data_IF_521224068525
#
_entry.id   IF_521224068525
#
_cell.length_a   1.000
_cell.length_b   1.000
_cell.length_c   1.000
_cell.angle_alpha   90.00
_cell.angle_beta   90.00
_cell.angle_gamma   90.00
#
_symmetry.space_group_name_H-M   'P 1'
#
loop_
_entity.id
_entity.type
_entity.pdbx_description
1 polymer ?
#
# COMPACT_ATOMS: atom_id res chain seq x y z
N UNK A 1 -14.76 17.32 17.97
CA UNK A 1 -13.39 17.50 17.33
C UNK A 1 -13.45 16.41 16.57
N UNK A 2 -13.47 15.08 17.18
CA UNK A 2 -13.11 14.08 16.57
C UNK A 2 -13.84 13.72 15.12
N UNK A 3 -15.79 14.15 14.85
CA UNK A 3 -16.05 13.92 13.88
C UNK A 3 -15.58 15.23 12.62
N UNK A 4 -15.32 15.93 12.99
CA UNK A 4 -14.64 17.49 12.42
C UNK A 4 -13.34 16.71 11.45
N UNK A 5 -12.43 15.90 12.31
CA UNK A 5 -11.03 15.40 11.94
C UNK A 5 -11.47 14.22 10.39
N UNK A 6 -12.43 13.49 11.21
CA UNK A 6 -13.16 12.66 10.03
C UNK A 6 -13.15 13.02 8.42
N UNK A 7 -13.51 13.98 8.72
CA UNK A 7 -14.66 14.34 7.59
C UNK A 7 -13.37 15.33 6.80
N UNK A 8 -12.57 16.11 7.61
CA UNK A 8 -11.53 16.90 7.09
C UNK A 8 -10.25 15.54 6.04
N UNK A 9 -10.08 14.74 6.84
CA UNK A 9 -9.49 13.36 6.05
C UNK A 9 -10.45 12.45 4.66
N UNK A 10 -11.19 12.18 5.37
CA UNK A 10 -12.07 12.15 3.70
C UNK A 10 -11.85 13.32 2.61
N UNK A 11 -12.11 14.52 3.35
CA UNK A 11 -12.16 15.63 2.23
C UNK A 11 -10.55 15.56 1.63
N UNK A 12 -9.73 15.15 2.67
CA UNK A 12 -8.21 15.11 1.57
C UNK A 12 -7.88 14.08 0.35
N UNK A 13 -8.70 12.67 1.05
CA UNK A 13 -8.39 11.57 0.17
C UNK A 13 -9.07 11.98 -1.00
N UNK A 14 -10.61 12.25 -1.41
CA UNK A 14 -11.42 12.88 -2.52
C UNK A 14 -10.80 13.81 -2.93
N UNK A 15 -10.10 15.34 -2.98
CA UNK A 15 -9.03 15.72 -3.24
C UNK A 15 -8.08 15.15 -3.83
N UNK A 16 -7.21 14.52 -3.07
CA UNK A 16 -5.70 13.51 -3.80
C UNK A 16 -6.10 13.01 -5.12
N UNK A 17 -7.54 12.00 -4.64
CA UNK A 17 -7.96 11.30 -6.09
C UNK A 17 -8.16 12.32 -7.44
N UNK A 18 -9.08 13.22 -6.62
CA UNK A 18 -9.27 14.19 -8.27
C UNK A 18 -8.04 14.43 -8.76
N UNK A 19 -7.14 14.71 -7.89
CA UNK A 19 -6.06 15.33 -8.54
C UNK A 19 -4.96 14.18 -9.07
N UNK A 20 -4.88 13.19 -9.01
CA UNK A 20 -4.43 12.17 -9.72
C UNK A 20 -4.98 11.77 -11.03
N UNK A 21 -6.20 11.45 -11.02
CA UNK A 21 -7.32 11.61 -12.49
C UNK A 21 -7.67 12.73 -13.11
N UNK A 22 -7.71 14.47 -12.48
CA UNK A 22 -7.79 15.58 -13.03
C UNK A 22 -6.68 15.31 -14.14
N UNK A 23 -5.23 15.20 -13.59
CA UNK A 23 -4.01 15.57 -14.23
C UNK A 23 -3.62 14.28 -14.98
N UNK A 24 -4.19 13.12 -14.90
CA UNK A 24 -4.60 12.22 -16.19
C UNK A 24 -5.40 12.54 -17.31
N UNK A 25 -6.63 12.49 -17.17
CA UNK A 25 -7.38 13.77 -17.94
C UNK A 25 -6.96 14.86 -18.57
N UNK A 26 -6.52 15.62 -17.70
CA UNK A 26 -6.30 16.44 -18.60
C UNK A 26 -4.60 16.58 -19.82
N UNK A 27 -4.01 15.56 -19.36
CA UNK A 27 -3.19 15.02 -20.32
C UNK A 27 -3.40 14.92 -21.96
N UNK A 28 -5.22 13.85 -21.95
CA UNK A 28 -5.53 13.59 -22.74
C UNK A 28 -6.50 15.07 -23.34
N UNK A 29 -7.09 15.73 -22.81
CA UNK A 29 -7.67 17.32 -23.24
C UNK A 29 -6.15 17.97 -24.16
N UNK A 30 -5.20 18.06 -23.09
CA UNK A 30 -4.04 18.72 -23.75
C UNK A 30 -3.56 18.28 -25.16
N UNK A 31 -3.20 16.83 -24.67
CA UNK A 31 -3.08 16.25 -26.59
C UNK A 31 -4.02 16.17 -27.47
N UNK A 32 -5.12 16.16 -27.52
CA UNK A 32 -6.63 15.98 -28.19
C UNK A 32 -6.55 17.56 -28.46
N UNK A 33 -6.19 18.43 -28.16
CA UNK A 33 -6.42 20.10 -28.14
C UNK A 33 -5.27 19.89 -29.21
N UNK A 34 -3.76 19.66 -29.13
CA UNK A 34 -2.59 20.27 -29.86
C UNK A 34 -2.78 19.28 -30.97
N UNK A 35 -3.47 18.48 -31.41
CA UNK A 35 -3.83 17.52 -32.22
C UNK A 35 -5.22 17.95 -33.45
N UNK A 36 -6.06 19.05 -32.73
CA UNK A 36 -6.67 19.45 -33.03
C UNK A 36 -7.91 18.76 -33.41
N UNK A 37 -8.10 17.43 -32.62
CA UNK A 37 -9.23 16.74 -32.20
C UNK A 37 -10.84 17.80 -31.59
N UNK A 38 -11.52 16.86 -31.94
CA UNK A 38 -12.86 17.86 -31.59
C UNK A 38 -13.21 17.34 -30.13
N UNK A 39 -13.38 18.47 -29.34
CA UNK A 39 -13.44 17.86 -27.62
C UNK A 39 -14.60 18.54 -27.35
N UNK A 40 -15.54 17.86 -27.00
CA UNK A 40 -17.29 17.68 -26.27
C UNK A 40 -17.14 18.12 -25.21
N UNK A 41 -16.43 17.77 -24.05
CA UNK A 41 -16.63 17.96 -22.67
C UNK A 41 -15.33 17.47 -22.18
N UNK A 42 -14.61 18.34 -21.08
CA UNK A 42 -14.12 17.88 -20.15
C UNK A 42 -14.66 17.82 -18.65
N UNK A 43 -15.15 16.55 -18.33
CA UNK A 43 -15.26 16.69 -16.64
C UNK A 43 -14.81 16.11 -16.05
N UNK A 44 -14.44 16.10 -14.17
CA UNK A 44 -14.31 15.75 -13.01
C UNK A 44 -15.54 15.66 -12.72
N UNK A 45 -15.52 14.18 -11.92
CA UNK A 45 -16.54 13.50 -11.12
C UNK A 45 -17.68 12.90 -12.44
N UNK A 46 -17.95 11.63 -12.31
CA UNK A 46 -19.23 11.54 -12.79
C UNK A 46 -20.79 11.97 -12.71
N UNK A 47 -21.67 11.17 -13.61
CA UNK A 47 -23.05 11.74 -13.36
C UNK A 47 -23.85 13.03 -13.92
N UNK A 48 -24.76 13.44 -13.39
CA UNK A 48 -25.32 14.68 -13.74
C UNK A 48 -24.94 15.71 -13.44
N UNK A 49 -24.20 17.14 -14.13
CA UNK A 49 -23.39 18.36 -13.46
C UNK A 49 -23.94 18.90 -12.45
N UNK A 50 -23.18 18.92 -11.84
CA UNK A 50 -24.04 19.85 -10.66
C UNK A 50 -23.27 21.42 -10.76
N UNK A 51 -21.89 21.65 -11.79
CA UNK A 51 -21.84 23.10 -12.44
C UNK A 51 -21.47 22.83 -13.60
N UNK A 52 -21.77 23.43 -14.92
CA UNK A 52 -20.98 23.09 -16.27
C UNK A 52 -21.44 24.73 -16.77
N UNK A 53 -20.34 24.70 -17.47
CA UNK A 53 -19.48 26.13 -18.13
C UNK A 53 -18.96 25.72 -19.66
N UNK A 54 -19.39 26.67 -20.67
CA UNK A 54 -19.11 26.51 -22.23
C UNK A 54 -17.56 27.43 -22.38
N UNK A 55 -16.63 27.03 -23.08
CA UNK A 55 -15.71 27.77 -23.36
C UNK A 55 -15.16 27.25 -24.43
N UNK A 56 -14.50 28.20 -25.59
CA UNK A 56 -14.31 27.47 -26.85
C UNK A 56 -14.74 26.47 -27.13
N UNK A 57 -16.06 26.43 -27.15
CA UNK A 57 -16.61 25.21 -28.04
C UNK A 57 -16.56 23.67 -26.84
N UNK A 58 -15.94 23.94 -25.93
CA UNK A 58 -15.79 22.92 -24.80
C UNK A 58 -16.47 23.19 -24.09
N UNK A 59 -17.67 22.29 -23.25
CA UNK A 59 -18.10 21.71 -22.11
C UNK A 59 -17.29 21.58 -20.81
N UNK A 60 -16.95 22.25 -19.91
CA UNK A 60 -16.65 22.03 -18.67
C UNK A 60 -17.41 21.39 -17.77
N UNK A 61 -17.38 20.99 -17.47
CA UNK A 61 -18.22 20.21 -16.22
C UNK A 61 -17.68 19.85 -14.92
N UNK A 62 -18.46 19.99 -13.72
CA UNK A 62 -18.56 19.06 -11.94
C UNK A 62 -19.65 18.55 -11.95
N UNK A 63 -19.42 16.97 -12.22
CA UNK A 63 -20.50 15.16 -11.48
C UNK A 63 -20.74 15.96 -10.25
N UNK A 64 -22.20 15.08 -10.06
CA UNK A 64 -22.16 14.95 -8.50
C UNK A 64 -21.68 13.53 -7.82
N UNK A 65 -20.96 12.72 -8.57
CA UNK A 65 -20.46 11.89 -7.70
C UNK A 65 -18.73 12.04 -7.88
N UNK A 66 -18.16 12.11 -6.30
CA UNK A 66 -16.93 12.41 -6.17
C UNK A 66 -15.71 11.47 -6.86
N UNK A 67 -16.01 10.86 -8.25
CA UNK A 67 -15.16 9.93 -8.56
C UNK A 67 -14.67 10.07 -9.75
N UNK A 68 -13.48 9.83 -10.40
CA UNK A 68 -13.03 10.02 -11.95
C UNK A 68 -13.42 10.89 -12.43
N UNK A 69 -13.11 10.72 -13.58
CA UNK A 69 -13.20 12.12 -14.38
C UNK A 69 -13.32 11.75 -16.02
N UNK A 70 -13.27 12.30 -17.43
CA UNK A 70 -13.65 12.18 -18.34
C UNK A 70 -13.05 13.13 -19.55
N UNK A 71 -12.94 12.96 -20.50
CA UNK A 71 -12.68 13.99 -21.83
C UNK A 71 -13.32 13.34 -23.13
N UNK A 72 -14.66 13.76 -23.43
CA UNK A 72 -15.69 13.43 -23.99
C UNK A 72 -14.53 13.79 -25.59
N UNK A 73 -14.25 12.45 -26.51
CA UNK A 73 -13.46 12.93 -27.98
C UNK A 73 -14.41 11.90 -28.46
N UNK A 74 -15.01 12.31 -29.42
CA UNK A 74 -16.19 11.62 -30.38
C UNK A 74 -15.66 10.98 -31.58
N UNK A 75 -14.24 11.27 -32.13
CA UNK A 75 -13.24 10.54 -32.69
C UNK A 75 -12.58 10.10 -32.38
N UNK A 76 -12.69 9.65 -31.07
CA UNK A 76 -12.09 8.16 -30.52
C UNK A 76 -12.93 7.36 -29.64
N UNK A 77 -14.08 6.92 -30.50
CA UNK A 77 -15.37 5.97 -30.62
C UNK A 77 -15.31 5.09 -29.78
N UNK A 78 -14.03 4.58 -29.33
CA UNK A 78 -14.05 3.36 -28.19
C UNK A 78 -14.04 4.21 -26.67
N UNK A 79 -14.13 5.19 -26.74
CA UNK A 79 -13.27 5.71 -25.28
C UNK A 79 -14.88 6.14 -24.72
N UNK A 80 -15.90 6.82 -25.87
CA UNK A 80 -17.54 7.68 -25.60
C UNK A 80 -17.90 6.16 -25.01
N UNK A 81 -17.56 4.48 -25.16
CA UNK A 81 -18.74 3.37 -24.64
C UNK A 81 -17.84 3.67 -23.39
N UNK A 82 -16.36 4.09 -22.85
CA UNK A 82 -16.47 4.06 -21.51
C UNK A 82 -16.85 4.80 -20.45
N UNK A 83 -16.41 5.98 -20.89
CA UNK A 83 -16.88 7.29 -20.71
C UNK A 83 -17.92 8.42 -20.64
N UNK A 84 -18.78 8.34 -21.27
CA UNK A 84 -20.35 8.72 -21.72
C UNK A 84 -20.19 8.98 -23.14
N UNK A 85 -21.61 9.11 -23.51
CA UNK A 85 -21.98 9.54 -25.13
C UNK A 85 -21.59 11.09 -24.96
N UNK A 86 -20.77 11.46 -26.36
CA UNK A 86 -20.85 12.34 -26.87
C UNK A 86 -21.94 13.20 -27.33
N UNK A 87 -21.95 13.97 -27.52
CA UNK A 87 -23.17 15.09 -27.99
C UNK A 87 -22.95 14.87 -29.22
N UNK A 88 -21.54 14.85 -30.40
CA UNK A 88 -21.62 15.16 -32.08
C UNK A 88 -21.18 13.40 -32.35
N UNK A 89 -22.16 13.25 -32.87
CA UNK A 89 -21.86 11.96 -34.11
C UNK A 89 -20.27 11.84 -34.58
N UNK A 90 -19.56 10.71 -34.02
CA UNK A 90 -18.43 10.42 -35.19
C UNK A 90 -18.34 10.74 -36.33
N UNK A 91 -19.27 9.97 -36.98
CA UNK A 91 -19.43 10.04 -38.65
C UNK A 91 -19.35 11.07 -39.02
N UNK A 92 -19.87 12.51 -38.45
CA UNK A 92 -19.92 13.50 -39.44
C UNK A 92 -18.90 14.52 -38.95
N UNK A 93 -17.40 14.00 -38.49
CA UNK A 93 -16.22 14.77 -37.73
C UNK A 93 -15.55 14.43 -39.44
N UNK A 94 -14.47 15.11 -39.05
CA UNK A 94 -13.09 14.34 -40.07
C UNK A 94 -12.53 13.02 -39.66
N UNK A 95 -11.67 12.36 -40.05
CA UNK A 95 -11.16 11.31 -39.51
C UNK A 95 -10.40 11.28 -39.25
N UNK A 96 -9.92 11.12 -37.66
CA UNK A 96 -8.28 11.36 -37.08
C UNK A 96 -7.25 9.92 -37.65
N UNK A 97 -6.21 10.80 -37.50
CA UNK A 97 -5.40 9.66 -38.14
C UNK A 97 -4.74 9.18 -37.06
N UNK A 98 -4.44 7.40 -37.23
CA UNK A 98 -4.08 6.72 -36.02
C UNK A 98 -2.84 6.89 -35.13
N UNK A 99 -1.73 7.81 -35.69
CA UNK A 99 -1.06 8.59 -34.91
C UNK A 99 -1.40 9.56 -34.24
N UNK A 100 -2.51 10.35 -34.36
CA UNK A 100 -2.94 11.21 -33.51
C UNK A 100 -3.72 10.65 -32.18
N UNK A 101 -4.57 9.39 -32.36
CA UNK A 101 -5.04 8.45 -31.71
C UNK A 101 -4.56 8.34 -30.84
N UNK A 102 -3.02 7.54 -31.33
CA UNK A 102 -1.62 6.99 -30.57
C UNK A 102 -1.08 7.92 -29.26
N UNK A 103 -0.66 9.34 -30.28
CA UNK A 103 -0.58 10.73 -28.82
C UNK A 103 -1.52 10.85 -27.64
N UNK A 104 -2.74 11.12 -28.13
CA UNK A 104 -4.10 10.95 -27.27
C UNK A 104 -3.75 10.29 -26.20
N UNK A 105 -4.26 8.87 -26.42
CA UNK A 105 -3.98 7.91 -25.88
C UNK A 105 -2.62 7.82 -24.73
N UNK A 106 -1.86 8.33 -25.18
CA UNK A 106 -0.22 8.15 -24.67
C UNK A 106 0.01 8.95 -23.48
N UNK A 107 -0.89 10.23 -23.78
CA UNK A 107 -0.68 11.62 -23.33
C UNK A 107 -1.15 11.41 -21.70
N UNK A 108 -2.30 10.55 -21.05
CA UNK A 108 -2.64 10.19 -19.97
C UNK A 108 -1.99 9.47 -19.26
N UNK A 109 -1.46 8.91 -19.50
CA UNK A 109 -0.30 7.87 -18.45
C UNK A 109 0.89 8.70 -18.72
N UNK A 110 1.03 9.45 -19.72
CA UNK A 110 2.64 10.47 -19.72
C UNK A 110 2.42 11.27 -18.61
N UNK A 111 0.93 11.82 -18.36
CA UNK A 111 0.95 13.18 -17.24
C UNK A 111 0.74 12.26 -16.13
N UNK A 112 0.22 11.07 -16.10
CA UNK A 112 0.14 10.67 -14.35
C UNK A 112 1.76 10.24 -14.30
N UNK A 113 2.70 9.97 -15.28
CA UNK A 113 4.40 9.48 -14.68
C UNK A 113 4.74 11.09 -14.31
N UNK A 114 4.37 11.99 -15.42
CA UNK A 114 5.02 13.36 -14.88
C UNK A 114 4.79 13.73 -13.60
N UNK A 115 3.19 12.93 -13.15
CA UNK A 115 2.84 14.10 -11.68
C UNK A 115 3.58 12.75 -10.74
N UNK A 116 3.99 11.51 -10.52
CA UNK A 116 4.77 10.84 -10.00
C UNK A 116 5.79 11.24 -9.70
N UNK A 117 6.89 11.52 -10.87
CA UNK A 117 7.87 12.36 -11.10
C UNK A 117 7.80 13.55 -10.23
N UNK A 118 7.25 14.21 -10.38
CA UNK A 118 6.48 15.54 -9.46
C UNK A 118 7.18 15.25 -8.28
N UNK A 119 5.87 14.15 -7.59
CA UNK A 119 5.56 13.89 -6.51
C UNK A 119 7.16 13.36 -5.77
N UNK A 120 7.86 12.62 -6.34
CA UNK A 120 9.14 11.87 -6.28
C UNK A 120 10.27 12.85 -5.98
N UNK A 121 10.48 14.33 -6.85
CA UNK A 121 11.02 15.18 -6.10
C UNK A 121 10.73 15.88 -4.59
N UNK A 122 9.39 16.10 -4.46
CA UNK A 122 9.07 16.41 -3.32
C UNK A 122 9.30 15.66 -2.39
N UNK A 123 9.51 13.78 -2.45
CA UNK A 123 9.34 13.03 -1.77
C UNK A 123 10.65 13.59 -0.85
N UNK A 124 12.05 13.68 -2.43
CA UNK A 124 13.10 13.57 -1.86
C UNK A 124 13.78 14.45 -0.92
N UNK A 125 12.91 16.02 -1.41
CA UNK A 125 13.03 17.27 -0.59
C UNK A 125 12.84 17.04 0.66
N UNK A 126 11.31 16.30 0.99
CA UNK A 126 10.81 16.61 2.56
C UNK A 126 10.88 14.93 3.26
N UNK A 127 11.67 14.16 2.68
CA UNK A 127 11.89 12.92 3.39
C UNK A 127 10.53 11.62 3.26
N UNK A 128 10.78 10.38 3.56
CA UNK A 128 9.66 9.59 3.41
C UNK A 128 10.35 8.83 5.00
N UNK A 129 9.00 9.01 5.77
CA UNK A 129 9.12 8.59 7.29
C UNK A 129 9.57 6.78 6.61
N UNK A 130 10.22 5.78 7.64
CA UNK A 130 10.79 4.75 7.53
C UNK A 130 11.05 4.70 9.13
N UNK A 131 10.55 2.99 9.37
CA UNK A 131 10.44 2.82 10.95
C UNK A 131 11.84 1.99 11.23
N UNK A 132 12.11 1.55 12.49
CA UNK A 132 12.89 0.15 12.47
C UNK A 132 12.93 -1.15 11.94
N UNK A 133 11.66 -1.50 12.25
CA UNK A 133 11.32 -2.00 11.70
C UNK A 133 11.20 -2.69 10.28
N UNK A 134 10.77 -1.47 9.48
CA UNK A 134 10.83 -1.61 7.77
C UNK A 134 12.41 -1.91 7.81
N UNK A 135 13.33 -1.48 7.59
CA UNK A 135 14.58 -1.66 7.68
C UNK A 135 15.53 -2.51 7.70
N UNK A 136 15.19 -3.39 8.72
CA UNK A 136 15.72 -4.96 9.12
C UNK A 136 14.81 -5.81 8.63
N UNK A 137 15.86 -7.20 9.09
CA UNK A 137 15.54 -8.58 8.10
C UNK A 137 15.34 -9.38 9.56
N UNK A 138 15.81 -9.04 10.50
CA UNK A 138 16.05 -9.38 12.30
C UNK A 138 14.35 -9.71 12.59
N UNK A 139 14.18 -11.31 12.45
CA UNK A 139 12.98 -11.78 13.40
C UNK A 139 12.71 -10.87 15.11
N UNK A 140 11.40 -10.18 15.07
CA UNK A 140 11.38 -9.98 16.37
C UNK A 140 10.76 -10.56 16.92
N UNK A 141 9.70 -10.94 16.47
CA UNK A 141 8.53 -12.11 17.06
C UNK A 141 7.82 -13.50 16.34
N UNK A 142 7.95 -13.96 16.77
CA UNK A 142 7.48 -15.46 16.22
C UNK A 142 6.20 -16.38 16.53
N UNK A 143 4.82 -16.15 15.62
CA UNK A 143 4.09 -16.93 16.93
C UNK A 143 4.54 -18.26 17.71
N UNK A 144 4.48 -18.89 18.35
CA UNK A 144 4.93 -20.14 19.18
C UNK A 144 4.00 -21.15 18.49
N UNK A 145 2.76 -20.69 17.61
CA UNK A 145 2.23 -22.05 17.33
C UNK A 145 2.10 -21.99 15.70
N UNK A 146 2.95 -21.07 15.35
CA UNK A 146 3.23 -20.83 14.07
C UNK A 146 3.80 -21.64 13.20
N UNK A 147 3.85 -21.34 11.81
CA UNK A 147 4.77 -22.47 10.74
C UNK A 147 6.00 -21.84 10.98
N UNK A 148 6.67 -20.77 11.27
CA UNK A 148 8.28 -20.26 11.32
C UNK A 148 8.36 -20.86 12.81
N UNK A 149 7.62 -20.94 13.81
CA UNK A 149 8.10 -21.10 15.07
C UNK A 149 8.82 -22.70 14.76
N UNK A 150 7.43 -23.79 14.03
CA UNK A 150 7.73 -25.37 13.71
C UNK A 150 8.96 -25.45 13.18
N UNK A 151 9.17 -24.61 12.11
CA UNK A 151 10.10 -24.78 11.11
C UNK A 151 11.99 -24.56 11.98
N UNK A 152 11.65 -23.93 13.19
CA UNK A 152 12.73 -23.57 14.15
C UNK A 152 13.66 -22.50 13.91
N UNK A 153 12.87 -21.32 13.38
CA UNK A 153 12.91 -19.86 13.60
C UNK A 153 12.40 -19.14 14.97
N UNK A 154 13.22 -18.37 15.30
CA UNK A 154 13.07 -17.86 16.47
C UNK A 154 13.62 -16.33 16.41
N UNK A 155 12.86 -15.51 17.68
CA UNK A 155 13.30 -13.73 17.70
C UNK A 155 14.81 -14.15 17.81
N UNK A 156 15.41 -13.17 17.14
CA UNK A 156 16.52 -12.64 16.90
C UNK A 156 17.46 -12.97 15.90
N UNK A 157 16.43 -14.49 15.32
CA UNK A 157 17.14 -14.76 13.96
C UNK A 157 17.45 -13.54 12.66
N UNK A 158 18.41 -13.81 12.19
CA UNK A 158 17.96 -12.47 10.97
C UNK A 158 17.99 -13.52 9.20
N UNK A 159 17.05 -13.17 8.66
CA UNK A 159 16.67 -13.28 7.49
C UNK A 159 17.77 -12.93 6.16
N UNK A 160 18.00 -14.05 5.94
CA UNK A 160 19.21 -13.54 4.52
C UNK A 160 18.59 -13.82 3.16
N UNK A 161 17.64 -14.70 2.93
CA UNK A 161 17.44 -15.09 1.81
C UNK A 161 16.06 -16.02 1.95
N UNK A 162 15.07 -15.72 0.96
CA UNK A 162 13.45 -16.84 0.64
C UNK A 162 13.65 -17.99 -0.73
N UNK A 163 13.84 -18.59 -0.62
CA UNK A 163 13.79 -19.47 -1.90
C UNK A 163 14.53 -19.07 -2.84
N UNK A 164 15.72 -18.45 -2.06
CA UNK A 164 17.31 -18.40 -2.81
C UNK A 164 16.85 -17.22 -2.69
N UNK A 165 16.42 -16.28 -3.10
CA UNK A 165 16.55 -14.86 -3.28
C UNK A 165 17.10 -14.08 -1.60
N UNK A 166 17.99 -12.89 -2.13
CA UNK A 166 18.01 -12.57 -1.20
C UNK A 166 17.71 -11.20 -0.37
N UNK A 167 17.20 -11.10 0.57
CA UNK A 167 16.05 -9.65 1.16
C UNK A 167 17.30 -9.31 1.98
N UNK A 168 16.38 -7.60 2.04
CA UNK A 168 16.56 -6.78 2.64
C UNK A 168 16.15 -5.73 3.83
N UNK A 169 15.22 -6.29 3.93
CA UNK A 169 14.10 -5.54 4.98
C UNK A 169 12.81 -6.67 5.02
N UNK A 170 12.04 -5.70 5.64
CA UNK A 170 10.79 -6.51 6.23
C UNK A 170 9.24 -5.84 5.38
N UNK A 171 9.91 -4.39 5.24
CA UNK A 171 8.59 -3.38 4.75
C UNK A 171 7.84 -4.32 2.87
N UNK A 172 6.66 -4.39 2.92
CA UNK A 172 6.35 -4.86 1.61
C UNK A 172 6.61 -4.45 0.63
N UNK A 173 6.90 -2.95 0.34
CA UNK A 173 7.51 -1.94 -0.57
C UNK A 173 8.52 -2.59 -1.69
N UNK A 174 9.09 -3.54 -1.60
CA UNK A 174 10.17 -3.59 -2.29
C UNK A 174 10.21 -5.02 -2.60
N UNK A 175 10.44 -5.79 -3.94
CA UNK A 175 10.85 -7.28 -4.15
C UNK A 175 11.65 -8.17 -3.48
N UNK A 176 12.80 -7.40 -2.80
CA UNK A 176 13.66 -7.80 -2.14
C UNK A 176 13.45 -7.57 -0.28
N UNK A 177 12.23 -7.64 -0.51
CA UNK A 177 11.52 -7.76 1.33
C UNK A 177 11.26 -9.08 1.54
N UNK A 178 11.19 -9.01 2.55
CA UNK A 178 10.55 -10.68 3.64
C UNK A 178 9.62 -11.15 3.52
N UNK A 179 8.35 -9.90 3.83
CA UNK A 179 7.00 -10.11 3.41
C UNK A 179 6.22 -10.42 2.11
N UNK A 180 7.17 -9.69 0.79
CA UNK A 180 7.17 -9.87 -0.54
C UNK A 180 7.62 -11.00 -0.72
N UNK A 181 8.57 -11.77 -0.11
CA UNK A 181 8.85 -13.20 -0.69
C UNK A 181 8.22 -14.22 -0.15
N UNK A 182 7.66 -14.42 0.92
CA UNK A 182 6.71 -14.77 1.57
C UNK A 182 5.36 -15.28 0.61
N UNK A 183 4.89 -13.83 0.15
CA UNK A 183 3.85 -14.01 0.03
C UNK A 183 3.83 -14.56 -1.95
N UNK A 184 4.98 -14.42 -2.17
CA UNK A 184 5.19 -14.77 -4.18
C UNK A 184 5.70 -16.34 -3.64
N UNK A 185 6.88 -16.56 -2.79
CA UNK A 185 7.13 -18.18 -3.02
C UNK A 185 6.11 -19.23 -3.21
N UNK A 186 7.04 -20.02 -4.44
CA UNK A 186 6.33 -20.91 -4.58
C UNK A 186 6.29 -22.68 -4.41
N UNK A 187 5.38 -23.32 -4.63
CA UNK A 187 5.35 -24.30 -3.71
C UNK A 187 4.96 -24.17 -2.14
N UNK A 188 4.86 -25.83 -1.72
CA UNK A 188 4.21 -26.22 -0.30
C UNK A 188 5.11 -25.97 0.73
N UNK A 189 6.48 -25.62 0.36
CA UNK A 189 7.23 -24.86 1.78
C UNK A 189 8.03 -23.77 1.23
N UNK A 190 8.15 -22.68 2.25
CA UNK A 190 8.84 -22.01 2.02
C UNK A 190 10.38 -21.92 2.48
N UNK A 191 11.86 -21.89 1.81
CA UNK A 191 13.00 -22.15 2.06
C UNK A 191 13.32 -20.63 2.53
N UNK A 192 13.83 -21.09 3.83
CA UNK A 192 14.15 -19.43 4.46
C UNK A 192 16.16 -19.92 5.10
N UNK A 193 16.82 -19.03 4.16
CA UNK A 193 17.91 -18.57 4.48
C UNK A 193 18.08 -17.83 6.23
N UNK A 194 18.89 -18.24 7.05
CA UNK A 194 18.89 -17.45 8.74
C UNK A 194 20.22 -17.63 9.30
N UNK A 195 20.59 -16.39 10.12
CA UNK A 195 21.75 -16.40 10.67
C UNK A 195 21.26 -16.17 12.11
N UNK A 196 21.90 -17.29 13.02
CA UNK A 196 21.68 -17.40 14.31
C UNK A 196 23.09 -17.28 15.58
N UNK A 197 23.44 -17.04 16.06
CA UNK A 197 24.40 -16.59 16.41
C UNK A 197 25.78 -17.09 15.71
N UNK A 198 25.80 -16.12 14.74
CA UNK A 198 26.67 -15.79 13.63
C UNK A 198 26.89 -17.17 12.68
N UNK A 199 26.11 -18.50 12.83
CA UNK A 199 26.05 -19.19 11.85
C UNK A 199 24.84 -19.05 11.04
N UNK A 200 25.08 -19.32 9.38
CA UNK A 200 23.90 -19.91 8.76
C UNK A 200 23.31 -21.14 8.85
N UNK A 201 21.79 -20.80 8.53
CA UNK A 201 21.24 -22.00 8.39
C UNK A 201 19.69 -22.06 7.85
N UNK A 202 19.71 -23.08 7.39
CA UNK A 202 18.19 -23.37 6.79
C UNK A 202 16.58 -23.93 7.23
N UNK A 203 15.17 -23.08 7.45
CA UNK A 203 14.35 -23.21 7.68
C UNK A 203 13.70 -23.77 6.77
N UNK A 204 12.38 -24.36 6.72
CA UNK A 204 11.43 -24.71 5.92
C UNK A 204 10.38 -24.70 6.44
N UNK A 205 9.44 -23.84 6.54
CA UNK A 205 7.89 -22.99 6.91
C UNK A 205 6.90 -23.66 5.55
N UNK A 206 5.98 -24.28 6.24
CA UNK A 206 5.03 -24.84 5.68
C UNK A 206 3.64 -23.29 5.52
N UNK A 207 3.25 -22.81 4.52
CA UNK A 207 3.01 -21.45 4.45
C UNK A 207 1.43 -21.41 5.35
N UNK A 208 1.06 -20.87 5.98
CA UNK A 208 -0.17 -20.42 6.96
C UNK A 208 -1.21 -19.60 6.33
N UNK A 209 -2.49 -19.78 5.86
CA UNK A 209 -3.67 -19.16 5.46
C UNK A 209 -4.16 -18.45 6.08
N UNK A 210 -4.82 -17.19 6.52
CA UNK A 210 -6.15 -16.92 7.37
C UNK A 210 -7.14 -17.93 6.93
N UNK A 211 -8.32 -17.92 7.95
CA UNK A 211 -9.69 -18.36 7.10
C UNK A 211 -10.06 -17.22 6.74
N UNK A 212 -10.84 -17.30 5.53
CA UNK A 212 -11.69 -16.52 4.61
C UNK A 212 -12.95 -16.91 4.42
N UNK A 213 -14.09 -16.09 4.45
CA UNK A 213 -15.11 -16.42 4.19
C UNK A 213 -15.27 -16.61 2.69
N UNK A 214 -16.74 -17.12 1.79
CA UNK A 214 -16.10 -17.39 0.21
C UNK A 214 -16.43 -16.00 -0.52
N UNK A 215 -16.85 -14.92 0.05
CA UNK A 215 -16.98 -13.53 -0.34
C UNK A 215 -15.54 -12.63 0.57
N UNK A 216 -14.89 -13.03 0.49
CA UNK A 216 -13.52 -12.19 1.23
C UNK A 216 -12.31 -12.79 0.30
N UNK A 217 -11.46 -11.75 0.44
CA UNK A 217 -10.61 -12.30 -0.78
C UNK A 217 -9.38 -13.27 0.24
N UNK A 218 -9.48 -14.17 -0.51
CA UNK A 218 -8.43 -15.49 -0.35
C UNK A 218 -7.27 -14.91 0.63
N UNK A 219 -6.70 -15.65 1.54
CA UNK A 219 -5.53 -14.73 2.23
C UNK A 219 -4.64 -15.06 1.35
N UNK A 220 -3.35 -14.38 1.68
CA UNK A 220 -2.11 -14.47 1.38
C UNK A 220 -1.35 -15.22 2.04
N UNK A 221 0.00 -15.80 1.19
CA UNK A 221 0.97 -17.00 2.31
C UNK A 221 1.60 -16.17 3.33
N UNK A 222 1.64 -16.56 4.80
CA UNK A 222 2.41 -15.91 5.61
C UNK A 222 2.60 -17.13 6.55
N UNK A 223 4.20 -16.66 7.68
CA UNK A 223 4.77 -17.77 8.12
C UNK A 223 4.62 -16.99 9.62
N UNK A 224 3.80 -15.99 10.20
CA UNK A 224 3.68 -15.66 11.37
C UNK A 224 4.64 -15.24 12.22
N UNK A 225 5.44 -14.43 11.51
CA UNK A 225 6.76 -13.44 12.11
C UNK A 225 6.19 -11.70 11.92
N UNK A 226 7.38 -11.37 12.78
CA UNK A 226 7.21 -9.65 12.89
C UNK A 226 8.69 -9.13 12.85
N UNK A 227 8.60 -8.23 12.48
CA UNK A 227 10.43 -7.20 12.47
C UNK A 227 10.48 -7.01 14.11
N UNK A 228 11.89 -6.94 14.23
CA UNK A 228 12.85 -6.63 15.30
C UNK A 228 12.18 -4.89 15.10
N UNK A 229 11.50 -5.07 16.60
CA UNK A 229 11.73 -3.54 16.50
C UNK A 229 11.43 -3.10 18.21
N UNK A 230 11.84 -2.08 18.60
CA UNK A 230 12.21 -2.01 20.24
C UNK A 230 11.28 -1.51 20.49
N UNK A 231 10.63 -2.17 22.17
CA UNK A 231 9.88 -2.49 22.91
C UNK A 231 9.93 -0.66 23.81
N UNK A 232 9.19 0.14 23.10
CA UNK A 232 8.66 1.14 23.93
C UNK A 232 7.66 2.09 24.56
N UNK A 233 7.51 2.02 25.44
CA UNK A 233 6.19 2.49 26.03
C UNK A 233 5.92 3.70 25.70
N UNK A 234 4.59 3.77 25.06
CA UNK A 234 4.07 5.09 24.72
C UNK A 234 2.99 5.91 25.57
N UNK A 235 2.11 5.12 26.42
CA UNK A 235 1.20 5.65 27.05
C UNK A 235 0.94 4.55 28.37
N UNK A 236 0.59 4.90 29.41
CA UNK A 236 0.88 3.92 30.35
C UNK A 236 -0.64 4.77 30.97
N UNK A 237 -2.34 3.61 31.32
CA UNK A 237 -3.01 4.09 31.74
C UNK A 237 -2.88 4.24 33.77
N UNK A 238 -3.30 5.50 33.73
CA UNK A 238 -3.19 5.70 35.63
C UNK A 238 -4.35 4.93 36.38
N UNK A 239 -3.64 4.50 37.26
CA UNK A 239 -4.37 3.45 38.20
C UNK A 239 -3.83 1.60 37.47
N UNK A 240 -2.67 1.88 36.62
CA UNK A 240 -2.69 0.69 36.02
C UNK A 240 -1.71 -0.17 36.49
N UNK A 241 -1.48 -1.68 36.48
CA UNK A 241 -0.41 -2.63 37.06
C UNK A 241 0.97 -1.96 36.45
N UNK A 242 1.41 -1.73 35.31
CA UNK A 242 2.10 -0.49 34.84
C UNK A 242 2.68 0.51 35.63
N UNK A 243 1.61 1.56 35.69
CA UNK A 243 2.05 2.82 36.42
C UNK A 243 2.15 2.26 37.76
N UNK A 244 1.64 1.12 38.74
CA UNK A 244 1.74 0.40 40.00
C UNK A 244 3.51 0.48 39.85
N UNK A 245 3.46 -0.26 39.05
CA UNK A 245 5.23 -0.91 38.74
C UNK A 245 6.53 0.17 38.52
N UNK A 246 5.58 1.34 38.28
CA UNK A 246 6.82 2.51 38.25
C UNK A 246 7.12 2.64 36.62
N UNK A 247 6.25 1.62 35.66
CA UNK A 247 6.92 2.24 34.10
C UNK A 247 6.32 3.60 33.56
N UNK A 248 7.02 4.40 32.72
CA UNK A 248 6.28 5.56 32.24
C UNK A 248 6.50 5.75 30.81
N UNK A 249 5.49 6.56 30.30
CA UNK A 249 6.10 6.88 28.80
C UNK A 249 7.83 6.81 28.43
N UNK A 250 7.76 6.57 27.67
CA UNK A 250 9.61 6.59 26.73
C UNK A 250 10.25 5.54 27.60
N UNK A 251 9.64 4.62 28.28
CA UNK A 251 10.65 3.23 28.55
C UNK A 251 10.81 2.60 28.27
N UNK A 252 11.71 1.98 27.46
CA UNK A 252 12.35 0.26 26.76
C UNK A 252 12.23 -0.71 27.24
N UNK A 253 11.76 -1.77 27.22
CA UNK A 253 11.83 -2.79 27.74
C UNK A 253 12.65 -3.85 26.76
N UNK A 254 13.78 -4.29 27.57
CA UNK A 254 14.48 -4.82 26.75
C UNK A 254 14.72 -6.66 27.26
N UNK A 255 14.26 -6.58 28.10
CA UNK A 255 14.17 -8.61 28.21
C UNK A 255 12.80 -8.27 29.04
N UNK A 256 12.21 -9.62 29.03
CA UNK A 256 11.38 -10.32 29.54
C UNK A 256 11.61 -11.24 30.38
N UNK A 257 11.76 -11.69 31.91
CA UNK A 257 12.06 -12.88 32.51
C UNK A 257 13.13 -13.28 32.38
N UNK A 258 14.58 -12.17 32.26
CA UNK A 258 15.80 -12.23 31.94
C UNK A 258 15.75 -12.83 30.42
N UNK A 259 14.60 -12.98 29.66
CA UNK A 259 15.47 -13.28 28.60
C UNK A 259 15.15 -11.78 27.80
N UNK A 260 16.13 -11.39 26.28
CA UNK A 260 15.77 -10.38 25.53
C UNK A 260 14.95 -10.44 24.68
N UNK A 261 14.27 -9.58 24.93
CA UNK A 261 13.24 -9.63 23.74
C UNK A 261 13.26 -8.70 22.48
N UNK A 262 13.09 -8.75 21.31
CA UNK A 262 13.16 -7.86 19.86
C UNK A 262 12.03 -7.00 19.44
N UNK A 263 10.77 -7.50 20.44
CA UNK A 263 9.24 -7.06 19.67
C UNK A 263 8.52 -6.70 20.88
N UNK A 264 7.84 -5.60 21.00
CA UNK A 264 6.67 -5.86 22.21
C UNK A 264 5.32 -6.59 22.03
N UNK A 265 5.70 -7.47 20.62
CA UNK A 265 4.63 -8.32 20.50
C UNK A 265 4.48 -9.70 21.28
N UNK A 266 5.99 -9.88 21.71
CA UNK A 266 6.72 -10.64 22.83
C UNK A 266 5.69 -10.85 23.88
N UNK A 267 5.64 -9.51 24.34
CA UNK A 267 5.14 -8.95 25.87
C UNK A 267 3.97 -9.35 25.59
N UNK A 268 2.35 -8.61 24.45
CA UNK A 268 1.62 -9.09 23.90
C UNK A 268 1.43 -10.54 24.16
N UNK A 269 1.86 -10.98 23.55
CA UNK A 269 1.73 -12.97 23.57
C UNK A 269 1.43 -13.29 24.71
N UNK A 270 2.75 -13.24 25.63
CA UNK A 270 2.69 -13.23 26.89
C UNK A 270 1.49 -12.98 27.69
N UNK A 271 0.85 -12.07 27.91
CA UNK A 271 0.06 -11.18 28.04
C UNK A 271 -1.53 -12.05 27.75
N UNK A 272 -1.67 -12.24 26.28
CA UNK A 272 -3.27 -12.81 25.83
C UNK A 272 -3.02 -14.55 26.46
N UNK A 273 -1.81 -14.74 26.77
CA UNK A 273 -1.82 -16.66 26.86
C UNK A 273 -2.37 -16.69 28.21
N UNK A 274 -2.08 -15.14 29.10
CA UNK A 274 -2.89 -15.38 30.59
C UNK A 274 -4.55 -15.23 30.29
N UNK A 275 -5.12 -15.23 29.35
CA UNK A 275 -6.17 -15.04 28.70
C UNK A 275 -7.20 -16.69 29.41
N UNK A 276 -6.54 -17.39 28.50
CA UNK A 276 -6.60 -18.79 28.99
C UNK A 276 -6.34 -20.03 30.62
N UNK A 277 -5.46 -18.89 31.08
CA UNK A 277 -4.58 -19.24 32.10
C UNK A 277 -4.52 -18.72 33.00
N UNK A 278 -3.49 -18.95 34.40
CA UNK A 278 -3.40 -18.16 35.18
C UNK A 278 -2.26 -17.16 35.17
N UNK A 279 -2.84 -15.70 35.57
CA UNK A 279 -2.48 -15.01 35.68
C UNK A 279 -0.73 -14.50 36.39
N UNK A 280 0.58 -14.42 35.77
CA UNK A 280 1.36 -14.68 36.34
C UNK A 280 2.73 -13.06 36.18
N UNK A 281 3.23 -12.93 36.85
CA UNK A 281 4.03 -11.58 37.09
C UNK A 281 5.32 -11.98 36.11
N UNK A 282 5.15 -11.32 35.31
CA UNK A 282 6.21 -10.39 34.32
C UNK A 282 7.25 -9.42 34.86
N UNK A 283 8.45 -10.48 34.76
CA UNK A 283 9.59 -9.03 35.09
C UNK A 283 10.21 -8.57 33.56
N UNK A 284 10.08 -7.25 33.83
CA UNK A 284 10.57 -6.57 32.42
C UNK A 284 11.77 -5.57 33.48
N UNK A 285 12.96 -5.86 32.39
CA UNK A 285 14.45 -5.48 32.58
C UNK A 285 14.33 -4.16 31.20
N UNK A 286 14.61 -2.96 32.16
CA UNK A 286 13.80 -1.83 31.33
C UNK A 286 14.58 -0.75 31.46
N UNK A 287 14.64 0.23 30.43
CA UNK A 287 15.90 1.05 29.76
C UNK A 287 15.14 2.43 30.01
N UNK A 288 16.04 3.07 30.75
CA UNK A 288 15.09 4.75 31.29
C UNK A 288 16.41 5.64 30.60
N UNK A 289 16.47 6.31 29.53
CA UNK A 289 17.46 7.14 29.16
C UNK A 289 19.14 5.87 29.68
N UNK A 290 20.04 6.80 30.69
CA UNK A 290 21.15 5.89 30.96
C UNK A 290 20.91 4.68 31.85
N UNK A 291 20.30 4.55 32.68
CA UNK A 291 19.65 3.62 33.53
C UNK A 291 18.84 2.32 33.50
N UNK A 292 19.41 1.22 33.31
CA UNK A 292 18.50 0.26 33.73
C UNK A 292 18.42 -0.23 35.05
N UNK A 293 17.15 -1.12 35.39
CA UNK A 293 16.40 -1.57 36.25
C UNK A 293 15.19 -2.80 36.03
N UNK A 294 15.22 -3.36 36.61
CA UNK A 294 13.96 -4.31 37.00
C UNK A 294 12.29 -4.05 37.23
N UNK A 295 11.45 -4.19 36.89
CA UNK A 295 9.85 -3.84 37.48
C UNK A 295 9.16 -5.01 37.20
N UNK A 296 8.56 -5.48 38.40
CA UNK A 296 7.80 -6.71 38.20
C UNK A 296 6.41 -6.46 37.88
N UNK A 297 5.86 -6.73 36.92
CA UNK A 297 4.15 -6.47 36.56
C UNK A 297 3.06 -7.08 36.59
N UNK A 298 2.54 -7.48 37.18
CA UNK A 298 1.01 -8.38 37.66
C UNK A 298 0.20 -8.20 36.71
N UNK A 299 -0.16 -8.91 35.71
CA UNK A 299 -1.31 -7.89 34.46
C UNK A 299 -2.65 -8.38 35.65
N UNK A 300 -3.79 -7.72 35.19
CA UNK A 300 -5.19 -7.63 36.25
C UNK A 300 -6.18 -7.83 35.01
N UNK A 301 -7.04 -8.50 35.22
CA UNK A 301 -8.22 -8.59 34.64
C UNK A 301 -9.00 -7.13 35.08
N UNK A 302 -9.33 -6.36 33.71
CA UNK A 302 -10.47 -4.89 33.67
C UNK A 302 -11.31 -5.83 34.37
N UNK A 303 -12.40 -5.14 35.39
CA UNK A 303 -13.87 -4.87 36.06
C UNK A 303 -15.04 -4.91 35.01
N UNK A 304 -14.98 -4.37 34.00
CA UNK A 304 -15.81 -4.72 32.94
C UNK A 304 -15.00 -4.01 31.63
N UNK A 305 -15.25 -4.58 30.14
CA UNK A 305 -16.35 -5.60 30.50
C UNK A 305 -15.63 -7.06 31.01
N UNK A 306 -16.54 -8.02 32.10
CA UNK A 306 -16.33 -8.76 32.55
C UNK A 306 -15.23 -9.89 32.01
N UNK A 307 -15.68 -10.63 30.88
CA UNK A 307 -14.36 -11.53 29.53
C UNK A 307 -13.28 -10.40 28.91
N UNK A 308 -12.73 -9.27 29.64
CA UNK A 308 -11.98 -8.92 28.95
C UNK A 308 -10.58 -9.71 29.29
N UNK A 309 -9.63 -9.57 28.26
CA UNK A 309 -8.17 -9.91 28.65
C UNK A 309 -7.85 -9.73 29.89
N UNK A 310 -6.31 -10.25 30.59
CA UNK A 310 -5.98 -9.35 31.18
C UNK A 310 -5.06 -8.27 30.73
N UNK A 311 -4.50 -7.36 31.45
CA UNK A 311 -3.81 -6.25 30.41
C UNK A 311 -3.11 -5.50 32.06
N UNK A 312 -1.85 -4.81 31.18
CA UNK A 312 -0.95 -4.50 31.97
C UNK A 312 -1.31 -3.15 31.91
N UNK A 313 -1.92 -2.40 31.38
CA UNK A 313 -2.49 -1.24 31.13
C UNK A 313 -1.75 -0.41 30.27
N UNK A 314 -0.38 -0.60 29.19
CA UNK A 314 0.49 -0.29 28.76
C UNK A 314 -1.06 -0.22 27.37
N UNK A 315 -1.26 1.37 26.77
CA UNK A 315 -2.17 1.40 26.32
C UNK A 315 -1.43 1.21 24.54
N UNK A 316 -0.54 1.36 24.46
CA UNK A 316 -0.14 1.68 23.48
C UNK A 316 1.78 2.01 23.19
N UNK A 317 2.32 0.87 22.23
CA UNK A 317 3.48 0.71 22.04
C UNK A 317 4.31 1.75 20.89
N UNK A 318 5.02 2.68 21.32
CA UNK A 318 5.89 3.44 19.79
C UNK A 318 6.65 2.78 18.74
N UNK A 319 5.60 2.08 18.16
CA UNK A 319 5.67 1.23 16.68
C UNK A 319 6.78 1.68 16.17
N UNK A 320 6.34 3.18 16.38
CA UNK A 320 6.73 4.01 15.17
C UNK A 320 7.96 5.49 15.52
N UNK A 321 8.31 5.20 16.79
CA UNK A 321 9.17 6.46 17.38
C UNK A 321 10.46 6.35 16.79
N UNK A 322 11.17 5.43 16.20
CA UNK A 322 12.27 6.00 15.70
C UNK A 322 11.88 5.47 14.21
N UNK A 323 11.50 6.85 13.89
CA UNK A 323 10.82 7.25 12.00
C UNK A 323 12.44 7.92 11.92
N UNK A 324 13.27 7.36 11.02
CA UNK A 324 13.88 8.05 10.51
C UNK A 324 13.34 8.63 9.32
N UNK A 325 13.68 9.45 8.96
CA UNK A 325 13.99 10.33 7.25
C UNK A 325 14.80 9.88 6.39
N UNK A 326 14.19 9.23 5.54
CA UNK A 326 15.20 8.53 4.28
C UNK A 326 14.74 10.23 2.91
N UNK A 327 16.02 9.66 2.58
CA UNK A 327 15.45 10.87 1.14
C UNK A 327 15.81 9.87 -0.36
N UNK A 328 14.79 9.11 -0.58
CA UNK A 328 15.13 8.30 -1.89
C UNK A 328 15.06 9.20 -2.78
N UNK A 329 16.49 9.28 -3.84
CA UNK A 329 15.87 9.94 -4.85
C UNK A 329 14.53 9.28 -5.87
N UNK A 330 14.68 10.14 -6.75
CA UNK A 330 13.00 9.92 -8.10
C UNK A 330 13.26 9.14 -8.80
N UNK A 331 14.61 8.97 -9.08
CA UNK A 331 15.27 7.67 -9.74
C UNK A 331 14.96 6.73 -9.12
N UNK A 332 15.32 6.36 -8.08
CA UNK A 332 15.12 5.35 -6.98
C UNK A 332 13.75 4.85 -6.51
N UNK A 333 12.87 5.80 -6.46
CA UNK A 333 11.16 5.83 -6.41
C UNK A 333 10.43 5.31 -7.38
N UNK A 334 10.75 5.78 -8.50
CA UNK A 334 10.44 5.33 -9.51
C UNK A 334 10.86 3.76 -9.88
N UNK A 335 12.51 3.99 -10.18
CA UNK A 335 12.64 2.12 -10.29
C UNK A 335 11.61 1.71 -9.68
N UNK A 336 11.74 1.37 -8.33
CA UNK A 336 11.18 0.87 -7.33
C UNK A 336 9.46 0.34 -7.68
N UNK A 337 8.78 1.56 -7.51
CA UNK A 337 7.44 1.33 -7.99
C UNK A 337 7.17 0.56 -9.09
N UNK A 338 8.31 0.87 -10.18
CA UNK A 338 8.19 -0.34 -11.74
C UNK A 338 8.32 -1.08 -11.32
N UNK A 339 9.48 -1.53 -10.63
CA UNK A 339 9.84 -3.08 -9.69
C UNK A 339 8.69 -3.72 -9.29
N UNK A 340 7.96 -2.89 -8.59
CA UNK A 340 6.74 -3.46 -8.02
C UNK A 340 5.55 -3.84 -8.94
N UNK A 341 5.47 -2.61 -9.71
CA UNK A 341 4.42 -3.19 -10.60
C UNK A 341 4.39 -4.48 -11.56
N UNK A 342 5.54 -4.88 -11.92
CA UNK A 342 6.17 -5.56 -12.82
C UNK A 342 5.98 -7.10 -11.98
N UNK A 343 6.55 -7.20 -11.03
CA UNK A 343 6.22 -8.19 -9.72
C UNK A 343 5.24 -8.40 -9.49
N UNK A 344 4.38 -7.65 -9.09
CA UNK A 344 2.85 -8.30 -9.35
C UNK A 344 2.35 -8.68 -10.11
N UNK A 345 2.75 -7.70 -10.87
CA UNK A 345 1.76 -8.83 -12.32
C UNK A 345 2.73 -10.16 -12.65
N UNK A 346 3.55 -10.46 -12.53
CA UNK A 346 4.60 -11.24 -12.57
C UNK A 346 3.82 -12.15 -11.93
N UNK A 347 3.62 -12.12 -10.30
CA UNK A 347 3.23 -12.78 -9.28
C UNK A 347 1.55 -13.24 -9.86
N UNK A 348 0.82 -12.26 -10.32
CA UNK A 348 -0.69 -12.29 -10.80
C UNK A 348 -1.32 -13.49 -12.15
N UNK A 349 0.12 -13.29 -12.81
CA UNK A 349 0.36 -14.20 -13.94
C UNK A 349 0.49 -15.42 -13.54
N UNK A 350 1.58 -15.71 -12.74
CA UNK A 350 2.44 -17.06 -12.39
C UNK A 350 1.26 -18.04 -11.80
N UNK A 351 0.79 -19.22 -12.33
CA UNK A 351 0.20 -20.24 -11.97
C UNK A 351 0.67 -20.84 -10.82
N UNK A 352 1.88 -20.52 -10.07
CA UNK A 352 2.46 -21.20 -9.07
C UNK A 352 2.37 -20.48 -7.67
N UNK A 353 1.70 -19.27 -7.80
CA UNK A 353 1.74 -18.18 -6.79
C UNK A 353 0.36 -18.65 -6.41
N UNK A 354 -0.03 -17.77 -5.32
CA UNK A 354 -0.94 -17.72 -4.59
C UNK A 354 -1.86 -16.51 -4.90
N UNK A 355 -1.18 -15.29 -5.39
CA UNK A 355 -1.18 -13.90 -5.64
C UNK A 355 -2.40 -13.80 -7.53
N UNK A 356 -3.54 -13.57 -6.83
CA UNK A 356 -4.79 -13.54 -8.22
C UNK A 356 -4.91 -12.28 -8.21
N UNK A 357 -6.12 -11.99 -9.23
CA UNK A 357 -6.45 -10.81 -9.66
C UNK A 357 -7.20 -10.07 -8.22
N UNK A 358 -7.76 -10.89 -7.75
CA UNK A 358 -8.53 -10.41 -6.54
C UNK A 358 -7.56 -9.70 -5.57
N UNK A 359 -6.59 -9.59 -5.25
CA UNK A 359 -5.59 -8.92 -4.48
C UNK A 359 -5.31 -7.88 -5.14
N UNK A 360 -5.76 -7.77 -6.42
CA UNK A 360 -5.45 -6.10 -6.93
C UNK A 360 -6.72 -5.26 -6.02
N UNK A 361 -5.94 -3.96 -6.01
CA UNK A 361 -6.55 -3.24 -4.74
C UNK A 361 -7.86 -2.31 -6.08
N UNK A 362 -9.03 -1.98 -5.50
CA UNK A 362 -9.54 -1.25 -6.19
C UNK A 362 -10.17 0.13 -5.57
N UNK A 363 -10.55 1.29 -6.68
CA UNK A 363 -10.71 2.25 -5.90
C UNK A 363 -10.84 2.82 -4.30
N UNK A 364 -11.71 1.78 -3.72
CA UNK A 364 -12.40 1.69 -2.55
C UNK A 364 -11.00 1.61 -1.43
N UNK A 365 -10.34 0.36 -2.03
CA UNK A 365 -9.23 -0.19 -1.04
C UNK A 365 -8.04 0.88 -1.56
N UNK A 366 -7.77 2.00 -2.05
CA UNK A 366 -6.51 2.60 -2.85
C UNK A 366 -7.47 3.99 -1.54
N UNK A 367 -8.14 4.27 -1.64
CA UNK A 367 -8.98 5.59 -0.44
C UNK A 367 -9.14 4.96 0.94
N UNK A 368 -9.20 3.80 0.96
CA UNK A 368 -8.69 3.04 2.62
C UNK A 368 -7.07 3.55 3.04
N UNK A 369 -6.37 3.17 2.09
CA UNK A 369 -4.68 3.33 1.98
C UNK A 369 -4.48 4.86 2.29
N UNK A 370 -5.09 5.43 1.85
CA UNK A 370 -5.05 7.37 2.24
C UNK A 370 -5.49 7.32 3.00
N UNK A 371 -6.63 6.95 3.63
CA UNK A 371 -7.36 7.43 4.56
C UNK A 371 -6.56 6.95 6.35
N UNK A 372 -5.91 5.57 6.09
CA UNK A 372 -5.22 5.32 7.20
C UNK A 372 -3.78 6.11 7.39
N UNK A 373 -3.36 6.37 5.90
CA UNK A 373 -1.66 7.28 6.04
C UNK A 373 -2.01 8.66 6.83
N UNK A 374 -3.26 9.59 6.05
CA UNK A 374 -3.61 10.72 6.65
C UNK A 374 -3.74 10.78 8.25
N UNK A 375 -4.19 9.67 8.87
CA UNK A 375 -4.77 9.41 10.40
C UNK A 375 -2.71 9.19 11.52
N UNK A 376 -1.94 8.75 10.45
CA UNK A 376 -0.62 8.96 11.29
C UNK A 376 0.39 10.23 11.03
N UNK A 377 1.09 10.20 12.19
CA UNK A 377 1.77 11.26 12.37
C UNK A 377 2.85 11.55 11.29
N UNK A 378 2.71 12.67 10.56
CA UNK A 378 3.21 13.10 9.49
C UNK A 378 3.31 11.65 8.15
N UNK A 379 1.82 11.42 8.34
CA UNK A 379 1.19 11.28 7.07
C UNK A 379 0.69 11.63 6.08
N UNK A 380 0.73 12.45 6.05
CA UNK A 380 1.07 13.46 4.41
C UNK A 380 2.84 13.16 3.50
N UNK A 381 3.27 12.88 4.40
CA UNK A 381 4.88 12.86 3.21
C UNK A 381 4.82 10.94 3.20
N UNK A 382 3.91 10.22 4.09
CA UNK A 382 3.62 8.55 3.79
C UNK A 382 2.34 8.49 2.34
N UNK A 383 1.75 9.40 2.30
CA UNK A 383 0.95 9.83 1.11
C UNK A 383 1.39 10.41 -0.14
N UNK A 384 2.29 11.59 -0.16
CA UNK A 384 3.06 11.65 -1.37
C UNK A 384 4.16 10.54 -1.97
N UNK A 385 4.30 9.56 -1.04
CA UNK A 385 5.16 8.67 -1.20
C UNK A 385 4.54 7.14 -1.83
N UNK A 386 3.40 7.34 -1.44
CA UNK A 386 2.24 6.14 -2.26
C UNK A 386 1.67 7.39 -3.29
N UNK A 387 1.56 8.07 -3.48
CA UNK A 387 1.11 8.93 -4.19
C UNK A 387 2.29 8.83 -5.64
N UNK A 388 3.76 8.58 -5.64
CA UNK A 388 4.63 8.29 -6.60
C UNK A 388 3.88 6.55 -7.00
N UNK A 389 3.90 5.72 -6.14
CA UNK A 389 3.62 4.56 -6.73
C UNK A 389 2.95 4.17 -7.53
N UNK A 390 1.29 4.98 -6.75
CA UNK A 390 0.33 4.90 -7.21
C UNK A 390 0.06 5.26 -8.55
N UNK A 391 0.96 6.66 -9.30
CA UNK A 391 0.71 7.23 -10.49
C UNK A 391 1.97 6.36 -11.10
N UNK A 392 2.53 5.55 -10.97
CA UNK A 392 3.52 5.05 -11.85
C UNK A 392 2.61 3.64 -11.95
N UNK A 393 1.96 3.40 -10.83
CA UNK A 393 1.18 2.09 -11.76
C UNK A 393 -0.07 2.65 -12.42
N UNK A 394 -0.70 3.81 -12.00
CA UNK A 394 -1.42 4.06 -13.15
C UNK A 394 -1.04 4.60 -14.60
N UNK A 395 -0.30 4.58 -14.59
CA UNK A 395 0.68 5.23 -15.75
C UNK A 395 0.86 3.64 -16.54
N UNK A 396 1.33 2.83 -16.09
CA UNK A 396 1.85 1.72 -16.89
C UNK A 396 0.82 0.90 -16.93
N UNK A 397 0.11 0.59 -16.12
CA UNK A 397 -1.48 -0.04 -16.06
C UNK A 397 -2.17 0.08 -16.88
N UNK A 398 -2.71 1.39 -17.67
CA UNK A 398 -3.08 2.25 -18.67
C UNK A 398 -2.47 2.04 -20.21
N UNK A 399 -1.37 1.54 -19.94
CA UNK A 399 -0.74 0.92 -21.10
C UNK A 399 -0.71 -0.24 -21.55
N UNK A 400 -1.28 -1.01 -20.77
CA UNK A 400 -1.87 -2.82 -20.93
C UNK A 400 -2.72 -2.24 -22.57
N UNK A 401 -2.20 -3.53 -23.26
CA UNK A 401 -3.25 -3.46 -24.32
C UNK A 401 -4.60 -3.85 -24.53
N UNK A 402 -5.59 -3.59 -22.97
CA UNK A 402 -6.83 -3.88 -22.64
C UNK A 402 -7.55 -3.01 -23.18
N UNK A 403 -8.76 -3.44 -23.97
CA UNK A 403 -9.91 -2.69 -25.13
C UNK A 403 -10.52 -1.37 -23.70
N UNK A 404 -10.58 -1.68 -22.50
CA UNK A 404 -10.69 -0.49 -21.52
C UNK A 404 -9.92 0.44 -21.08
N UNK A 405 -8.89 0.37 -21.30
CA UNK A 405 -7.20 1.12 -21.35
C UNK A 405 -6.93 1.59 -22.22
N UNK A 406 -6.42 2.86 -21.82
CA UNK A 406 -5.55 3.67 -22.91
C UNK A 406 -4.86 2.83 -23.86
N UNK A 407 -3.89 1.66 -23.57
CA UNK A 407 -3.21 0.68 -23.99
C UNK A 407 -3.89 0.32 -25.27
N UNK A 408 -5.70 -0.19 -25.06
CA UNK A 408 -6.39 -0.80 -26.06
C UNK A 408 -6.36 0.26 -26.87
N UNK A 409 -6.51 1.59 -27.45
CA UNK A 409 -6.61 2.59 -28.07
C UNK A 409 -5.64 2.48 -29.09
N UNK A 410 -3.98 2.63 -27.96
CA UNK A 410 -3.16 2.32 -29.26
C UNK A 410 -3.05 0.94 -29.64
N UNK A 411 -3.32 0.25 -29.38
CA UNK A 411 -3.34 -1.47 -29.75
C UNK A 411 -3.89 -1.09 -31.15
N UNK A 412 -5.12 -0.55 -30.63
CA UNK A 412 -6.51 -0.80 -32.04
C UNK A 412 -5.72 0.56 -33.32
N UNK A 413 -5.56 1.16 -32.57
CA UNK A 413 -4.74 2.29 -33.84
C UNK A 413 -3.35 1.76 -34.46
N UNK A 414 -2.90 0.79 -33.74
CA UNK A 414 -1.62 0.16 -34.96
C UNK A 414 -2.29 -0.86 -35.34
N UNK A 415 -3.02 -1.46 -34.96
CA UNK A 415 -3.73 -2.43 -36.08
C UNK A 415 -4.59 -1.47 -37.18
N UNK A 416 -4.98 -0.19 -37.16
CA UNK A 416 -5.70 0.66 -38.04
C UNK A 416 -4.73 0.98 -39.23
N UNK A 417 -3.25 1.17 -38.26
CA UNK A 417 -2.01 1.35 -39.56
C UNK A 417 -1.70 0.34 -40.11
N UNK A 418 -1.49 -1.17 -39.77
CA UNK A 418 -0.95 -2.10 -40.22
C UNK A 418 -2.20 -2.41 -41.43
N UNK A 419 -3.63 -2.53 -41.26
CA UNK A 419 -4.96 -3.06 -41.81
C UNK A 419 -5.15 -1.72 -43.28
N UNK A 420 -4.64 -0.79 -42.55
CA UNK A 420 -4.72 0.82 -43.49
C UNK A 420 -6.40 0.79 -43.90
N UNK A 421 -7.13 0.51 -42.30
CA UNK A 421 -8.86 0.82 -42.72
C UNK A 421 -8.66 0.53 -41.34
N UNK A 422 -9.76 1.72 -41.07
CA UNK A 422 -10.30 1.84 -39.60
C UNK A 422 -11.02 0.28 -39.15
N UNK A 423 -10.88 0.18 -38.16
CA UNK A 423 -11.48 -1.10 -37.07
C UNK A 423 -13.79 -0.95 -37.12
N UNK A 424 -13.92 -1.67 -37.44
CA UNK A 424 -15.24 -1.69 -37.26
C UNK A 424 -15.88 -1.51 -35.69
N UNK A 425 -16.60 -0.98 -35.16
CA UNK A 425 -17.17 -1.14 -33.88
C UNK A 425 -18.12 -1.99 -33.36
N UNK A 426 -18.25 -3.06 -34.60
CA UNK A 426 -18.63 -4.44 -34.10
C UNK A 426 -17.86 -5.40 -33.46
N UNK A 427 -16.44 -5.31 -33.50
CA UNK A 427 -15.20 -5.94 -33.45
C UNK A 427 -14.86 -5.33 -31.80
N UNK A 428 -15.26 -4.23 -31.30
CA UNK A 428 -14.91 -3.75 -29.73
C UNK A 428 -15.65 -4.01 -28.87
#
# INVERSE_FOLDING_TARGET
MMAFHYIFIALEVVLLFNLLIGVHELGHFLAAKWRGLKIDRFAIWFGKPIWKTKIGGVEYALGWIPAGGYVALPQMATMEAIEGKSDTPAEKLPPVSPLDKIIVAVAGPLFSFLLAVSFAFVVWGVGKPTTEGDNTTQIGWVDPTGPAWTAGLRPGDTILAIDGYPVKHFAPTSQDSVTWRIITSEGPKIAIKYRRDGQEKMAYATPYYHPTHWYERRSLRQILVAPAEPSIVDEVFSNSPAAEAGLTNGDIITAMNGQKIFSPFTIMSAVDEMSNGPVKPLTFTVQRGSDHFDRTVLARKPLEPTNSPPSLGIVAWLLDTNVSLVHPTPYEQVQSSLSQVFGTLGAVFSPKTDVGVQQLGGAVMIARVYYNLFQSPDGWRQVLWFSVLLNVNLALLNMLPLPVLDGGHILLSLIEVIRRRPVSARLL
#
